data_IF_932796257986
#
_entry.id   IF_932796257986
#
_cell.length_a   1.000
_cell.length_b   1.000
_cell.length_c   1.000
_cell.angle_alpha   90.00
_cell.angle_beta   90.00
_cell.angle_gamma   90.00
#
_symmetry.space_group_name_H-M   'P 1'
#
loop_
_entity.id
_entity.type
_entity.pdbx_description
1 polymer ?
#
# COMPACT_ATOMS: atom_id res chain seq x y z
N UNK A 1 -7.11 28.92 7.87
CA UNK A 1 -6.49 27.61 9.00
C UNK A 1 -6.25 26.87 8.52
N UNK A 2 -5.16 26.11 7.73
CA UNK A 2 -4.80 25.12 7.28
C UNK A 2 -4.77 23.88 8.13
N UNK A 3 -4.64 24.02 9.38
CA UNK A 3 -4.31 23.19 10.67
C UNK A 3 -5.37 22.88 11.44
N UNK A 4 -6.67 23.77 11.03
CA UNK A 4 -8.04 22.54 11.32
C UNK A 4 -8.19 21.20 10.17
N UNK A 5 -7.85 21.27 8.95
CA UNK A 5 -8.43 20.50 8.11
C UNK A 5 -7.75 19.45 8.37
N UNK A 6 -6.65 18.92 8.88
CA UNK A 6 -5.51 18.12 9.42
C UNK A 6 -6.25 16.83 10.36
N UNK A 7 -7.20 17.78 11.31
CA UNK A 7 -7.35 16.94 12.39
C UNK A 7 -8.47 15.66 12.75
N UNK A 8 -9.31 15.90 11.76
CA UNK A 8 -10.11 15.19 11.96
C UNK A 8 -9.93 13.55 11.52
N UNK A 9 -9.04 12.80 10.53
CA UNK A 9 -9.21 11.23 11.11
C UNK A 9 -8.21 10.56 11.15
N UNK A 10 -6.98 10.99 12.40
CA UNK A 10 -6.18 9.95 12.22
C UNK A 10 -5.47 9.87 13.78
N UNK A 11 -6.10 9.99 14.63
CA UNK A 11 -5.72 9.42 15.93
C UNK A 11 -7.00 9.03 16.50
N UNK A 12 -6.70 7.51 16.39
CA UNK A 12 -7.04 6.68 17.47
C UNK A 12 -6.64 6.53 18.84
N UNK A 13 -7.58 7.05 19.61
CA UNK A 13 -7.04 7.20 21.37
C UNK A 13 -6.77 6.05 21.73
N UNK A 14 -5.60 6.09 22.74
CA UNK A 14 -4.89 5.18 23.66
C UNK A 14 -5.85 4.35 23.91
N UNK A 15 -5.74 2.98 23.91
CA UNK A 15 -6.86 1.70 24.39
C UNK A 15 -8.88 1.62 23.18
N UNK A 16 -8.75 2.60 22.20
CA UNK A 16 -9.73 2.77 21.38
C UNK A 16 -9.96 1.62 20.96
N UNK A 17 -10.79 0.83 20.29
CA UNK A 17 -10.84 -0.03 19.27
C UNK A 17 -11.40 0.69 17.85
N UNK A 18 -10.44 0.09 16.95
CA UNK A 18 -10.29 1.03 15.62
C UNK A 18 -11.92 0.79 14.74
N UNK A 19 -12.48 1.67 15.07
CA UNK A 19 -13.76 1.32 14.00
C UNK A 19 -14.05 2.70 13.03
N UNK A 20 -13.79 2.75 11.82
CA UNK A 20 -13.74 3.78 10.39
C UNK A 20 -14.92 3.73 10.44
N UNK A 21 -15.79 4.90 9.10
CA UNK A 21 -16.86 4.77 9.16
C UNK A 21 -17.03 4.15 7.54
N UNK A 22 -18.05 3.37 7.06
CA UNK A 22 -18.34 3.00 6.06
C UNK A 22 -17.44 1.64 5.80
N UNK A 23 -17.27 0.51 6.81
CA UNK A 23 -16.45 -0.49 6.72
C UNK A 23 -17.13 -1.74 7.17
N UNK A 24 -18.11 -1.06 7.37
CA UNK A 24 -19.47 -2.72 8.07
C UNK A 24 -19.48 -4.10 7.29
N UNK A 25 -18.99 -4.32 5.94
CA UNK A 25 -18.57 -4.84 5.16
C UNK A 25 -17.52 -5.44 4.93
N UNK A 26 -16.24 -5.72 5.57
CA UNK A 26 -14.72 -5.45 4.94
C UNK A 26 -14.73 -6.48 4.01
N UNK A 27 -15.28 -6.30 2.47
CA UNK A 27 -14.84 -7.49 1.42
C UNK A 27 -14.14 -7.11 0.17
N UNK A 28 -13.39 -8.02 -0.67
CA UNK A 28 -13.04 -7.29 -1.61
C UNK A 28 -13.84 -6.30 -2.46
N UNK A 29 -15.29 -7.05 -3.24
CA UNK A 29 -16.34 -6.58 -3.71
C UNK A 29 -16.28 -5.17 -3.40
N UNK A 30 -16.74 -4.56 -2.13
CA UNK A 30 -16.29 -3.26 -1.52
C UNK A 30 -15.47 -2.19 -1.42
N UNK A 31 -14.11 -2.82 -1.75
CA UNK A 31 -12.56 -1.87 -1.72
C UNK A 31 -12.59 -1.49 -3.41
N UNK A 32 -12.88 -0.27 -3.24
CA UNK A 32 -12.27 0.72 -4.90
C UNK A 32 -11.02 1.02 -5.16
N UNK A 33 -10.70 1.43 -4.14
CA UNK A 33 -8.75 2.32 -4.05
C UNK A 33 -8.17 1.74 -2.99
N UNK A 34 -6.66 2.06 -3.17
CA UNK A 34 -6.13 1.40 -2.24
C UNK A 34 -6.65 2.34 -0.77
N UNK A 35 -7.13 3.76 -0.87
CA UNK A 35 -7.38 4.29 0.49
C UNK A 35 -8.21 3.92 1.06
N UNK A 36 -8.83 2.94 0.38
CA UNK A 36 -10.41 1.96 0.98
C UNK A 36 -9.23 0.83 1.88
N UNK A 37 -8.59 0.38 1.62
CA UNK A 37 -8.00 -0.56 2.08
C UNK A 37 -7.33 -0.19 3.18
N UNK A 38 -6.52 1.01 3.09
CA UNK A 38 -5.80 1.65 4.33
C UNK A 38 -6.86 1.80 5.00
N UNK A 39 -8.01 2.59 5.02
CA UNK A 39 -9.06 2.84 6.12
C UNK A 39 -9.88 1.86 6.63
N UNK A 40 -10.01 0.57 5.90
CA UNK A 40 -11.03 -0.53 6.23
C UNK A 40 -9.97 -1.41 6.66
N UNK A 41 -8.88 -2.04 6.20
CA UNK A 41 -8.00 -3.19 6.91
C UNK A 41 -7.98 -3.35 7.74
N UNK A 42 -7.43 -2.14 8.76
CA UNK A 42 -6.71 -2.05 9.99
C UNK A 42 -7.73 -2.15 11.21
N UNK A 43 -9.23 -2.52 11.12
CA UNK A 43 -9.99 -2.75 12.05
C UNK A 43 -10.14 -4.20 12.08
N UNK A 44 -9.72 -4.90 10.89
CA UNK A 44 -9.67 -6.57 10.97
C UNK A 44 -8.45 -6.91 11.78
N UNK A 45 -7.46 -6.09 12.19
CA UNK A 45 -6.08 -6.69 12.71
C UNK A 45 -6.14 -6.43 14.33
N UNK A 46 -5.64 -7.14 15.00
CA UNK A 46 -5.22 -6.71 16.69
C UNK A 46 -4.70 -5.65 16.89
N UNK A 47 -4.26 -4.88 18.53
CA UNK A 47 -4.21 -3.62 18.49
C UNK A 47 -2.72 -3.22 17.84
N UNK A 48 -1.70 -4.17 17.96
CA UNK A 48 -0.56 -4.34 18.03
C UNK A 48 -0.01 -4.57 16.51
N UNK A 49 -0.59 -5.42 16.06
CA UNK A 49 -0.30 -5.93 14.47
C UNK A 49 -0.67 -4.66 13.53
N UNK A 50 -2.23 -3.65 14.08
CA UNK A 50 -2.07 -2.41 13.36
C UNK A 50 -1.21 -1.49 13.61
N UNK A 51 -0.80 -1.22 14.78
CA UNK A 51 -0.07 0.18 15.15
C UNK A 51 1.60 -0.34 14.54
N UNK A 52 1.62 -1.65 14.38
CA UNK A 52 3.00 -1.61 13.63
C UNK A 52 2.68 -1.20 12.33
N UNK A 53 1.80 -1.85 11.52
CA UNK A 53 2.06 -1.56 10.01
C UNK A 53 1.30 -0.24 9.69
N UNK A 54 0.50 0.42 10.38
CA UNK A 54 -0.02 1.91 10.04
C UNK A 54 0.79 2.92 10.57
N UNK A 55 2.10 2.82 11.21
CA UNK A 55 2.65 3.75 12.10
C UNK A 55 3.68 4.09 11.48
N UNK A 56 4.56 5.66 11.46
CA UNK A 56 5.34 5.86 10.71
C UNK A 56 6.29 6.58 11.99
N UNK A 57 7.55 7.21 11.36
CA UNK A 57 8.22 7.45 12.78
C UNK A 57 7.68 8.93 13.25
N UNK A 58 8.08 9.55 14.52
CA UNK A 58 7.28 10.49 15.38
C UNK A 58 6.23 10.71 15.16
N UNK A 59 5.91 12.08 14.56
CA UNK A 59 4.20 12.42 14.20
C UNK A 59 4.28 12.20 12.84
N UNK A 60 4.54 10.91 12.27
CA UNK A 60 4.37 10.72 10.82
C UNK A 60 4.51 11.64 9.70
N UNK A 61 4.87 13.09 10.00
CA UNK A 61 5.39 14.00 8.92
C UNK A 61 5.64 13.70 7.69
N UNK A 62 6.95 12.81 7.70
CA UNK A 62 7.43 12.35 6.53
C UNK A 62 6.49 11.30 5.63
N UNK A 63 5.39 10.33 6.49
CA UNK A 63 4.45 9.94 5.88
C UNK A 63 3.59 10.42 5.14
N UNK A 64 3.13 11.24 5.63
CA UNK A 64 2.26 12.35 4.93
C UNK A 64 2.46 13.09 3.42
N UNK A 65 3.71 13.90 3.79
CA UNK A 65 4.31 14.96 2.71
C UNK A 65 4.71 13.72 1.58
N UNK A 66 5.66 12.43 1.57
CA UNK A 66 5.11 11.32 0.77
C UNK A 66 3.72 11.50 -0.07
N UNK A 67 3.00 11.22 0.30
CA UNK A 67 1.98 11.07 -0.15
C UNK A 67 1.52 12.37 -1.18
N UNK A 68 1.31 13.25 -0.37
CA UNK A 68 1.25 14.83 -1.01
C UNK A 68 2.48 15.60 -1.91
N UNK A 69 3.34 14.71 -1.97
CA UNK A 69 4.97 15.13 -3.12
C UNK A 69 3.82 14.15 -4.22
N UNK A 70 3.23 12.65 -4.50
CA UNK A 70 2.66 12.51 -5.80
C UNK A 70 1.48 13.42 -5.76
N UNK A 71 0.55 13.59 -5.63
CA UNK A 71 -0.41 14.62 -5.73
C UNK A 71 0.16 16.13 -6.20
N UNK A 72 1.18 16.44 -6.41
CA UNK A 72 1.75 17.73 -6.59
C UNK A 72 2.08 17.00 -8.45
N UNK A 73 2.30 16.26 -8.42
CA UNK A 73 2.53 15.67 -10.34
C UNK A 73 1.51 15.73 -10.55
N UNK A 74 1.21 16.11 -11.96
CA UNK A 74 -0.11 16.57 -13.25
C UNK A 74 0.58 15.31 -14.17
N UNK A 75 -0.42 14.83 -14.75
CA UNK A 75 -0.05 13.82 -16.19
C UNK A 75 -0.61 14.37 -17.08
N UNK A 76 0.48 15.01 -17.86
CA UNK A 76 0.21 15.99 -19.17
C UNK A 76 -0.47 15.01 -20.45
N UNK A 77 -2.01 15.15 -20.34
CA UNK A 77 -2.75 14.63 -21.51
C UNK A 77 -1.97 14.68 -22.37
N UNK A 78 -1.70 14.03 -23.40
CA UNK A 78 -1.24 13.81 -24.90
C UNK A 78 -2.26 13.35 -25.92
N UNK A 79 -2.61 14.26 -26.74
CA UNK A 79 -4.34 14.08 -27.29
C UNK A 79 -3.52 13.54 -28.80
N UNK A 80 -4.31 12.82 -29.49
CA UNK A 80 -4.53 12.56 -31.17
C UNK A 80 -2.89 12.14 -31.80
N UNK A 81 -2.21 10.87 -31.15
CA UNK A 81 -0.71 10.14 -30.89
C UNK A 81 -0.86 9.23 -31.94
N UNK A 82 -2.23 9.19 -32.26
CA UNK A 82 -2.62 7.58 -32.98
C UNK A 82 -1.81 6.52 -31.84
N UNK A 83 -2.12 6.33 -30.78
CA UNK A 83 -1.76 5.29 -30.06
C UNK A 83 -3.10 4.36 -29.92
N UNK A 84 -3.01 2.83 -30.23
CA UNK A 84 -3.82 1.87 -30.66
C UNK A 84 -3.75 0.84 -29.95
N UNK A 85 -2.23 0.60 -29.92
CA UNK A 85 -1.91 -0.61 -28.86
C UNK A 85 -0.71 -0.42 -27.91
N UNK A 86 -0.98 -0.39 -26.57
CA UNK A 86 0.10 0.02 -25.22
C UNK A 86 0.19 -1.23 -24.62
N UNK A 87 1.42 -1.76 -24.28
CA UNK A 87 1.60 -2.13 -23.13
C UNK A 87 2.36 -1.87 -21.77
N UNK A 88 2.15 -2.24 -20.75
CA UNK A 88 2.66 -1.87 -19.26
C UNK A 88 4.05 -3.13 -18.51
N UNK A 89 4.22 -4.06 -20.10
CA UNK A 89 5.11 -5.18 -19.82
C UNK A 89 6.75 -4.14 -19.94
N UNK A 90 7.76 -4.58 -19.17
CA UNK A 90 9.25 -4.08 -19.19
C UNK A 90 9.84 -4.99 -18.51
N UNK A 91 11.27 -4.47 -18.67
CA UNK A 91 12.25 -5.71 -18.03
C UNK A 91 13.46 -4.58 -17.15
N UNK A 92 13.04 -5.38 -15.87
CA UNK A 92 13.97 -5.10 -14.60
C UNK A 92 14.64 -6.24 -14.37
N UNK A 93 16.49 -5.39 -14.42
CA UNK A 93 17.38 -6.69 -14.31
C UNK A 93 17.15 -7.58 -14.99
N UNK A 94 17.00 -7.17 -15.97
CA UNK A 94 17.14 -8.28 -16.99
C UNK A 94 16.24 -9.39 -16.73
N UNK A 95 15.45 -9.53 -16.26
CA UNK A 95 13.82 -9.47 -16.41
C UNK A 95 12.78 -9.55 -17.28
N UNK A 96 11.68 -9.48 -17.59
CA UNK A 96 10.66 -9.42 -18.16
C UNK A 96 9.35 -9.45 -17.44
N UNK A 97 8.79 -8.56 -17.13
CA UNK A 97 7.70 -8.16 -16.11
C UNK A 97 6.49 -8.02 -16.98
N UNK A 98 5.33 -8.26 -16.37
CA UNK A 98 3.95 -7.62 -17.07
C UNK A 98 3.29 -6.57 -16.74
N UNK A 99 3.42 -6.08 -15.40
CA UNK A 99 3.22 -4.77 -15.15
C UNK A 99 4.67 -3.99 -14.41
N UNK A 100 4.66 -3.10 -14.31
CA UNK A 100 5.79 -1.76 -13.78
C UNK A 100 5.46 -1.71 -12.20
N UNK A 101 4.77 -2.49 -11.01
CA UNK A 101 5.15 -2.29 -10.16
C UNK A 101 4.82 -3.41 -9.46
N UNK A 102 5.89 -3.43 -8.26
CA UNK A 102 6.57 -4.50 -7.60
C UNK A 102 5.67 -4.39 -6.03
N UNK A 103 6.48 -5.89 -5.37
CA UNK A 103 6.10 -5.72 -4.24
C UNK A 103 7.17 -5.31 -2.98
N UNK A 104 7.38 -4.43 -2.24
CA UNK A 104 8.25 -3.79 -1.62
C UNK A 104 8.79 -4.93 -0.60
N UNK A 105 9.95 -4.98 -0.14
CA UNK A 105 10.25 -6.09 1.35
C UNK A 105 9.62 -5.58 2.50
N UNK A 106 8.85 -6.56 3.13
CA UNK A 106 7.90 -5.84 3.84
C UNK A 106 7.67 -6.63 4.86
N UNK A 107 8.05 -6.92 6.07
CA UNK A 107 8.84 -8.06 7.45
C UNK A 107 7.62 -8.18 8.03
N UNK A 108 7.25 -9.23 8.59
CA UNK A 108 6.46 -9.25 9.41
C UNK A 108 4.50 -9.66 8.85
N UNK A 109 4.42 -9.97 8.02
CA UNK A 109 3.32 -10.46 6.81
C UNK A 109 2.72 -11.21 7.81
N UNK A 110 2.88 -12.43 8.60
CA UNK A 110 2.56 -13.39 9.47
C UNK A 110 1.45 -12.63 10.62
N UNK A 111 1.52 -11.57 11.16
CA UNK A 111 1.15 -10.56 11.81
C UNK A 111 -0.37 -10.08 11.18
N UNK A 112 -0.39 -10.19 9.68
CA UNK A 112 -1.28 -9.71 9.24
C UNK A 112 -2.54 -10.53 8.77
N UNK A 113 -1.68 -11.56 8.23
CA UNK A 113 -2.04 -12.87 7.59
C UNK A 113 -1.62 -14.13 7.78
N UNK A 114 -2.66 -15.35 8.55
CA UNK A 114 -2.13 -16.41 8.53
C UNK A 114 -0.93 -17.24 7.39
N UNK A 115 -1.02 -16.39 6.09
CA UNK A 115 -0.06 -17.15 4.89
C UNK A 115 1.10 -16.90 4.99
N UNK A 116 1.25 -15.59 5.88
CA UNK A 116 2.26 -15.12 5.91
C UNK A 116 2.97 -14.19 4.21
N UNK A 117 4.30 -14.28 4.48
CA UNK A 117 4.69 -14.16 3.11
C UNK A 117 4.89 -14.90 1.79
N UNK A 118 4.07 -16.42 2.28
CA UNK A 118 3.26 -17.15 1.10
C UNK A 118 1.99 -16.50 0.02
N UNK A 119 1.40 -15.49 0.86
CA UNK A 119 0.06 -14.90 0.22
C UNK A 119 0.47 -14.31 -0.95
N UNK A 120 1.28 -13.14 -0.75
CA UNK A 120 2.05 -12.77 -1.97
C UNK A 120 2.22 -13.15 -2.95
N UNK A 121 3.26 -14.78 -3.05
CA UNK A 121 3.69 -15.24 -3.65
C UNK A 121 2.79 -15.80 -4.54
N UNK A 122 1.78 -16.10 -3.62
CA UNK A 122 0.25 -16.83 -4.48
C UNK A 122 -0.52 -16.16 -5.55
N UNK A 123 -0.38 -14.81 -5.48
CA UNK A 123 -0.51 -13.75 -6.12
C UNK A 123 -0.82 -14.00 -7.63
N UNK A 124 -1.61 -14.31 -8.89
CA UNK A 124 -1.21 -14.24 -10.37
C UNK A 124 -0.84 -13.46 -10.56
N UNK A 125 0.11 -12.46 -10.16
CA UNK A 125 1.01 -11.17 -10.50
C UNK A 125 2.02 -11.41 -10.71
N UNK A 126 2.91 -11.24 -11.63
CA UNK A 126 4.45 -11.71 -11.81
C UNK A 126 5.26 -10.61 -11.20
N UNK A 127 5.18 -10.48 -9.61
CA UNK A 127 6.03 -9.54 -8.78
C UNK A 127 7.60 -9.69 -8.92
N UNK A 128 8.04 -8.39 -8.84
CA UNK A 128 9.52 -8.54 -8.82
C UNK A 128 9.73 -8.41 -7.75
N UNK A 129 9.29 -9.90 -7.06
CA UNK A 129 10.20 -10.35 -5.71
C UNK A 129 11.38 -10.51 -5.38
N UNK A 130 12.49 -9.34 -5.06
CA UNK A 130 13.41 -9.55 -4.63
C UNK A 130 12.90 -10.20 -3.05
N UNK A 131 13.08 -11.41 -3.31
CA UNK A 131 13.17 -12.26 -1.93
C UNK A 131 14.55 -12.38 -1.57
N UNK A 132 15.19 -11.60 -0.17
CA UNK A 132 16.09 -11.41 0.83
C UNK A 132 15.69 -13.31 1.08
N UNK A 133 16.00 -14.40 0.49
CA UNK A 133 15.98 -15.43 1.46
C UNK A 133 17.47 -15.65 2.22
N UNK A 134 17.48 -15.48 3.29
CA UNK A 134 18.40 -15.48 4.44
C UNK A 134 19.17 -14.13 4.66
N UNK A 135 18.44 -12.65 4.49
CA UNK A 135 19.08 -11.36 5.02
C UNK A 135 20.41 -10.72 4.46
N UNK A 136 20.55 -11.65 3.19
CA UNK A 136 22.16 -11.08 2.49
C UNK A 136 21.24 -10.76 0.82
N UNK A 137 21.75 -9.33 0.50
CA UNK A 137 21.51 -9.04 -0.67
C UNK A 137 22.23 -9.43 -1.53
N UNK A 138 21.30 -10.05 -2.68
CA UNK A 138 22.26 -10.72 -4.20
C UNK A 138 21.60 -10.06 -5.04
N UNK A 139 22.47 -9.63 -5.95
CA UNK A 139 22.03 -8.79 -7.11
C UNK A 139 21.64 -9.54 -8.38
#
# INVERSE_FOLDING_TARGET
DLTRRIQSTLFIQCGAVYKPRNCENVSLETMYNIEDFERCAPALLDPLSRDYIWSASGNQQTLWENKEAYKSIWIKKKVLRGIYDYTVETTVLGQKINFPVGIAPTAGQVMYHPEGDYGPVRGKFTPIHIYTYEGYLYF
#
